data_IF_467694887883
#
_entry.id   IF_467694887883
#
_cell.length_a   1.000
_cell.length_b   1.000
_cell.length_c   1.000
_cell.angle_alpha   90.00
_cell.angle_beta   90.00
_cell.angle_gamma   90.00
#
_symmetry.space_group_name_H-M   'P 1'
#
loop_
_entity.id
_entity.type
_entity.pdbx_description
1 polymer ?
#
# COMPACT_ATOMS: atom_id res chain seq x y z
N UNK A 1 22.53 55.60 51.72
CA UNK A 1 22.46 55.05 50.19
C UNK A 1 22.88 53.67 49.86
N UNK A 2 21.65 52.04 50.16
CA UNK A 2 22.38 50.73 49.61
C UNK A 2 22.42 50.71 47.95
N UNK A 3 23.28 50.34 47.73
CA UNK A 3 23.16 49.79 46.13
C UNK A 3 22.31 48.54 46.09
N UNK A 4 21.55 48.36 45.43
CA UNK A 4 20.88 46.96 45.03
C UNK A 4 22.04 45.85 44.53
N UNK A 5 22.76 45.15 44.94
CA UNK A 5 23.41 43.79 44.73
C UNK A 5 22.98 43.24 43.77
N UNK A 6 23.69 42.52 42.68
CA UNK A 6 22.98 42.21 41.24
C UNK A 6 22.86 40.87 41.50
N UNK A 7 21.63 40.05 41.59
CA UNK A 7 20.78 38.56 41.61
C UNK A 7 21.63 37.75 40.70
N UNK A 8 22.49 36.98 41.53
CA UNK A 8 23.26 35.92 41.10
C UNK A 8 22.28 34.67 39.90
N UNK A 9 22.57 34.82 38.26
CA UNK A 9 21.66 33.88 37.79
C UNK A 9 21.82 32.81 37.66
N UNK A 10 21.25 31.84 38.50
CA UNK A 10 20.71 30.36 38.69
C UNK A 10 21.95 29.99 37.40
N UNK A 11 23.31 29.51 37.08
CA UNK A 11 23.55 28.76 36.36
C UNK A 11 22.90 27.59 36.15
N UNK A 12 21.92 27.16 34.83
CA UNK A 12 21.14 26.30 34.16
C UNK A 12 22.22 25.22 33.93
N UNK A 13 21.99 24.57 34.51
CA UNK A 13 23.23 22.53 34.39
C UNK A 13 22.60 22.45 32.67
N UNK A 14 23.77 21.67 32.42
CA UNK A 14 23.74 21.03 31.29
C UNK A 14 22.43 20.35 30.99
N UNK A 15 22.05 19.04 31.87
CA UNK A 15 21.20 18.41 31.73
C UNK A 15 19.65 19.07 31.85
N UNK A 16 19.70 20.19 32.36
CA UNK A 16 18.94 21.23 32.70
C UNK A 16 18.16 21.70 30.96
N UNK A 17 19.15 22.36 30.83
CA UNK A 17 19.29 22.24 29.07
C UNK A 17 18.68 21.50 28.33
N UNK A 18 19.20 19.98 27.96
CA UNK A 18 18.84 18.90 27.79
C UNK A 18 17.07 18.88 27.57
N UNK A 19 16.73 19.20 28.76
CA UNK A 19 15.15 19.06 29.46
C UNK A 19 14.38 19.99 28.37
N UNK A 20 14.92 20.96 28.67
CA UNK A 20 14.36 22.37 27.67
C UNK A 20 14.34 21.85 26.41
N UNK A 21 15.40 21.36 25.63
CA UNK A 21 15.11 21.43 24.29
C UNK A 21 14.48 19.87 23.62
N UNK A 22 14.41 18.83 24.91
CA UNK A 22 13.51 18.21 24.72
C UNK A 22 11.97 18.57 24.78
N UNK A 23 11.90 19.12 25.74
CA UNK A 23 10.26 19.34 25.74
C UNK A 23 9.88 20.13 24.67
N UNK A 24 10.74 20.85 24.01
CA UNK A 24 10.74 22.12 22.84
C UNK A 24 10.63 20.76 21.62
N UNK A 25 11.23 20.12 21.52
CA UNK A 25 11.27 19.29 20.12
C UNK A 25 9.90 18.21 20.28
N UNK A 26 9.07 17.50 21.76
CA UNK A 26 7.64 16.94 22.23
C UNK A 26 6.96 17.91 21.92
N UNK A 27 6.61 19.62 21.77
CA UNK A 27 6.02 20.67 21.56
C UNK A 27 5.72 20.80 20.13
N UNK A 28 6.78 20.77 19.15
CA UNK A 28 7.11 20.78 17.83
C UNK A 28 6.29 19.27 17.00
N UNK A 29 6.35 18.54 17.89
CA UNK A 29 5.56 17.29 17.76
C UNK A 29 4.24 17.14 17.44
N UNK A 30 4.07 17.90 18.11
CA UNK A 30 2.48 18.17 18.67
C UNK A 30 2.08 19.22 17.72
N UNK A 31 2.44 20.10 17.58
CA UNK A 31 1.95 21.26 16.23
C UNK A 31 2.56 20.65 14.97
N UNK A 32 3.14 20.03 14.68
CA UNK A 32 3.02 18.67 13.37
C UNK A 32 2.05 17.94 12.95
N UNK A 33 1.76 17.51 14.59
CA UNK A 33 0.83 16.20 14.38
C UNK A 33 -0.79 17.32 13.96
N UNK A 34 -1.22 18.37 14.43
CA UNK A 34 -2.60 18.92 14.45
C UNK A 34 -2.50 19.70 13.03
N UNK A 35 -1.11 20.10 12.30
CA UNK A 35 -1.29 20.60 11.26
C UNK A 35 -1.23 19.60 10.15
N UNK A 36 -0.93 18.37 10.20
CA UNK A 36 -1.31 17.52 9.68
C UNK A 36 -2.65 17.18 9.67
N UNK A 37 -3.54 17.28 10.68
CA UNK A 37 -4.79 16.88 10.44
C UNK A 37 -5.59 18.06 10.33
N UNK A 38 -5.01 19.38 10.06
CA UNK A 38 -5.75 20.37 9.54
C UNK A 38 -5.78 20.10 7.88
N UNK A 39 -4.38 19.87 7.67
CA UNK A 39 -4.35 19.76 6.15
C UNK A 39 -5.44 18.64 5.88
N UNK A 40 -5.29 17.69 6.19
CA UNK A 40 -6.27 16.64 5.63
C UNK A 40 -7.82 16.71 5.57
N UNK A 41 -8.21 17.39 6.59
CA UNK A 41 -9.34 18.46 6.47
C UNK A 41 -9.97 19.04 5.55
N UNK A 42 -8.47 20.29 5.09
CA UNK A 42 -8.56 20.91 4.08
C UNK A 42 -8.65 20.23 2.88
N UNK A 43 -7.81 18.93 2.68
CA UNK A 43 -7.75 18.21 1.28
C UNK A 43 -9.18 17.24 1.51
N UNK A 44 -9.82 17.22 2.24
CA UNK A 44 -10.64 16.31 2.13
C UNK A 44 -11.70 17.34 1.97
N UNK A 45 -12.12 18.77 2.20
CA UNK A 45 -13.04 19.81 1.96
C UNK A 45 -12.96 20.24 0.63
N UNK A 46 -11.61 20.33 -0.05
CA UNK A 46 -10.95 20.71 -1.76
C UNK A 46 -12.02 19.43 -2.14
N UNK A 47 -11.22 18.12 -1.58
CA UNK A 47 -11.58 17.18 -2.94
C UNK A 47 -13.12 17.15 -3.21
N UNK A 48 -14.28 17.37 -2.22
CA UNK A 48 -15.82 17.63 -2.54
C UNK A 48 -16.09 18.68 -2.94
N UNK A 49 -14.96 19.56 -3.19
CA UNK A 49 -15.63 20.81 -3.50
C UNK A 49 -15.65 20.69 -5.68
N UNK A 50 -14.48 19.78 -5.61
CA UNK A 50 -13.98 19.43 -6.81
C UNK A 50 -14.74 18.75 -7.22
N UNK A 51 -15.33 17.71 -6.70
CA UNK A 51 -16.74 16.76 -6.89
C UNK A 51 -17.93 17.44 -7.19
N UNK A 52 -18.56 18.28 -6.40
CA UNK A 52 -19.66 18.77 -6.42
C UNK A 52 -20.02 19.91 -7.50
N UNK A 53 -18.78 20.31 -8.29
CA UNK A 53 -18.59 21.76 -9.08
C UNK A 53 -18.57 21.31 -10.06
N UNK A 54 -18.25 19.80 -10.23
CA UNK A 54 -17.77 19.29 -11.34
C UNK A 54 -16.89 20.02 -12.23
N UNK A 55 -15.26 20.84 -11.29
CA UNK A 55 -14.45 21.55 -11.84
C UNK A 55 -13.46 20.70 -12.61
N UNK A 56 -12.77 21.01 -14.25
CA UNK A 56 -11.85 20.30 -14.50
C UNK A 56 -10.87 20.39 -13.78
N UNK A 57 -10.12 19.26 -13.46
CA UNK A 57 -8.90 19.31 -13.23
C UNK A 57 -7.90 19.19 -14.31
N UNK A 58 -6.83 20.12 -14.15
CA UNK A 58 -5.97 20.23 -15.30
C UNK A 58 -4.77 19.16 -15.03
N UNK A 59 -4.43 18.83 -14.03
CA UNK A 59 -3.77 17.14 -14.01
C UNK A 59 -4.99 16.32 -14.44
N UNK A 60 -4.58 15.22 -15.04
CA UNK A 60 -4.78 13.64 -15.37
C UNK A 60 -4.36 12.88 -14.70
N UNK A 61 -4.50 11.82 -14.48
CA UNK A 61 -4.37 10.18 -14.82
C UNK A 61 -4.93 9.05 -15.47
N UNK A 62 -3.58 8.33 -16.05
CA UNK A 62 -4.65 7.32 -16.69
C UNK A 62 -3.84 5.83 -15.95
N UNK A 63 -4.40 4.95 -16.29
CA UNK A 63 -3.39 3.22 -15.94
C UNK A 63 -3.07 3.14 -17.17
N UNK A 64 -1.85 2.47 -17.19
CA UNK A 64 -1.20 1.75 -18.12
C UNK A 64 -0.62 -0.13 -17.77
N UNK A 65 -1.48 -0.57 -18.65
CA UNK A 65 -1.48 -2.17 -18.51
C UNK A 65 0.05 -2.12 -18.50
N UNK A 66 0.21 -3.39 -18.22
CA UNK A 66 2.00 -3.81 -18.23
C UNK A 66 1.55 -5.48 -18.17
N UNK A 67 1.54 -6.19 -18.97
CA UNK A 67 1.35 -7.68 -19.54
C UNK A 67 2.55 -8.70 -19.12
N UNK A 68 2.59 -9.45 -17.96
CA UNK A 68 4.13 -10.77 -17.73
C UNK A 68 3.30 -11.59 -17.57
N UNK A 69 2.69 -12.53 -18.54
CA UNK A 69 2.32 -13.87 -18.86
C UNK A 69 0.82 -13.62 -18.56
N UNK A 70 0.67 -14.78 -17.12
CA UNK A 70 -0.49 -14.51 -16.24
C UNK A 70 -0.68 -13.33 -15.15
N UNK A 71 0.57 -12.77 -14.90
CA UNK A 71 0.00 -11.61 -14.23
C UNK A 71 -0.23 -10.33 -15.33
N UNK A 72 -0.94 -9.09 -14.76
CA UNK A 72 -1.17 -7.94 -15.44
C UNK A 72 -0.91 -6.86 -13.98
N UNK A 73 -0.07 -6.58 -14.23
CA UNK A 73 0.34 -4.90 -13.19
C UNK A 73 -0.25 -3.78 -14.28
N UNK A 74 -0.22 -2.79 -13.33
CA UNK A 74 -0.75 -1.81 -14.24
C UNK A 74 -0.05 -0.14 -13.26
N UNK A 75 0.54 0.44 -14.39
CA UNK A 75 1.22 1.48 -13.89
C UNK A 75 0.08 3.05 -13.42
N UNK A 76 0.43 3.80 -12.40
CA UNK A 76 -0.27 5.40 -12.84
C UNK A 76 0.24 6.19 -13.77
N UNK A 77 -0.13 6.61 -14.70
CA UNK A 77 0.87 7.92 -15.44
C UNK A 77 -0.38 9.13 -14.91
N UNK A 78 0.72 10.27 -14.39
CA UNK A 78 0.19 11.37 -14.22
C UNK A 78 0.58 12.27 -15.53
N UNK A 79 -0.22 13.21 -15.78
CA UNK A 79 -0.02 13.85 -16.93
C UNK A 79 -0.56 15.84 -16.95
N UNK A 80 -0.26 16.13 -17.63
CA UNK A 80 -1.38 17.41 -18.43
C UNK A 80 -1.28 17.75 -19.80
N UNK A 81 -2.57 17.66 -20.28
CA UNK A 81 -2.43 18.17 -22.38
C UNK A 81 -1.83 19.82 -22.08
N UNK A 82 -1.02 19.92 -23.11
CA UNK A 82 -0.56 21.59 -23.42
C UNK A 82 -0.29 21.28 -24.83
N UNK A 83 -0.96 22.31 -25.81
CA UNK A 83 -1.26 22.10 -26.98
C UNK A 83 -1.08 20.90 -27.68
N UNK A 84 -2.40 20.02 -27.41
CA UNK A 84 -2.69 18.65 -27.61
C UNK A 84 -1.33 18.10 -28.19
N UNK A 85 -0.63 17.95 -27.12
CA UNK A 85 0.53 17.21 -26.29
C UNK A 85 0.84 16.82 -24.95
N UNK A 86 0.62 15.46 -24.27
CA UNK A 86 0.71 14.97 -23.42
C UNK A 86 2.43 14.92 -22.63
N UNK A 87 1.88 16.09 -21.36
CA UNK A 87 3.41 15.78 -20.81
C UNK A 87 3.30 15.33 -19.70
N UNK A 88 4.19 14.16 -19.05
CA UNK A 88 4.25 12.92 -18.27
C UNK A 88 4.62 13.47 -16.94
N UNK A 89 4.42 13.51 -15.70
CA UNK A 89 5.37 13.76 -14.59
C UNK A 89 5.79 12.75 -13.96
N UNK A 90 4.84 11.92 -13.85
CA UNK A 90 4.86 10.31 -12.67
C UNK A 90 4.37 9.50 -13.48
N UNK A 91 4.76 8.32 -13.43
CA UNK A 91 4.28 7.01 -13.97
C UNK A 91 5.13 6.18 -12.86
N UNK A 92 4.19 5.41 -12.44
CA UNK A 92 4.17 4.29 -11.03
C UNK A 92 3.15 3.83 -10.60
N UNK A 93 3.74 2.87 -10.05
CA UNK A 93 2.89 1.98 -8.85
C UNK A 93 2.07 3.16 -8.14
N UNK A 94 0.57 3.11 -7.82
CA UNK A 94 -0.09 3.33 -6.95
C UNK A 94 -0.62 2.39 -5.91
N UNK A 95 -0.41 1.15 -5.57
CA UNK A 95 -1.25 0.07 -5.50
C UNK A 95 -0.65 0.39 -3.89
N UNK A 96 0.16 0.32 -3.28
CA UNK A 96 0.85 -0.18 -1.99
C UNK A 96 0.42 0.89 -0.91
N UNK A 97 0.65 2.21 -1.24
CA UNK A 97 0.52 3.57 -0.05
C UNK A 97 -0.58 4.44 -0.61
N UNK A 98 -1.44 4.83 0.04
CA UNK A 98 -2.85 5.79 0.07
C UNK A 98 -1.77 6.85 0.04
N UNK A 99 -0.81 7.39 0.32
CA UNK A 99 -0.08 8.86 0.01
C UNK A 99 1.18 8.80 -0.58
N UNK A 100 0.88 9.79 -1.80
CA UNK A 100 2.58 9.82 -2.57
C UNK A 100 3.95 9.84 -1.81
N UNK A 101 4.76 8.80 -1.96
CA UNK A 101 5.92 8.94 -1.76
C UNK A 101 6.59 10.72 -1.73
N UNK A 102 7.58 11.38 -1.41
CA UNK A 102 8.09 12.34 -1.72
C UNK A 102 8.99 12.42 -2.52
N UNK A 103 9.49 11.41 -3.23
CA UNK A 103 10.05 11.22 -4.19
C UNK A 103 9.13 11.79 -5.54
N UNK A 104 8.12 10.86 -5.79
CA UNK A 104 7.24 11.56 -6.58
C UNK A 104 6.13 12.69 -6.86
N UNK A 105 6.10 13.30 -5.25
CA UNK A 105 5.61 14.67 -5.22
C UNK A 105 6.78 15.35 -5.60
N UNK A 106 8.06 15.57 -5.47
CA UNK A 106 8.98 16.39 -6.27
C UNK A 106 9.12 16.75 -7.98
N UNK A 107 8.75 15.57 -8.16
CA UNK A 107 8.36 15.67 -9.94
C UNK A 107 6.96 16.58 -9.94
N UNK A 108 6.19 16.83 -9.40
CA UNK A 108 5.31 17.22 -9.59
C UNK A 108 5.58 19.10 -9.22
N UNK A 109 5.19 19.88 -10.72
CA UNK A 109 4.95 21.15 -10.20
C UNK A 109 4.38 21.65 -9.19
N UNK A 110 4.95 22.95 -8.82
CA UNK A 110 4.45 23.31 -7.22
C UNK A 110 2.62 23.64 -7.41
N UNK A 111 2.52 23.97 -8.25
CA UNK A 111 0.80 24.42 -8.47
C UNK A 111 -0.06 23.20 -8.67
N UNK A 112 0.42 22.10 -9.05
CA UNK A 112 -0.30 20.87 -9.33
C UNK A 112 -0.25 20.46 -8.04
N UNK A 113 0.42 20.28 -6.59
CA UNK A 113 1.25 19.22 -5.67
C UNK A 113 -0.08 18.98 -5.43
N UNK A 114 -1.35 19.21 -4.87
CA UNK A 114 -2.60 19.49 -4.45
C UNK A 114 -3.21 18.70 -4.84
N UNK A 115 -3.27 18.90 -6.06
CA UNK A 115 -3.90 18.03 -7.65
C UNK A 115 -3.16 16.66 -7.66
N UNK A 116 -2.56 16.76 -7.40
CA UNK A 116 -1.51 15.23 -7.50
C UNK A 116 -1.63 14.17 -6.82
N UNK A 117 -1.72 14.83 -4.81
CA UNK A 117 -2.16 14.04 -4.10
C UNK A 117 -3.31 13.73 -3.88
N UNK A 118 -4.80 14.47 -4.31
CA UNK A 118 -5.74 13.90 -4.46
C UNK A 118 -6.26 13.10 -5.48
N UNK A 119 -5.49 13.27 -6.73
CA UNK A 119 -6.02 12.11 -7.48
C UNK A 119 -4.92 11.07 -7.38
N UNK A 120 -4.32 11.10 -6.56
CA UNK A 120 -3.29 9.92 -5.78
C UNK A 120 -3.87 9.06 -5.16
N UNK A 121 -4.93 9.74 -4.42
CA UNK A 121 -5.75 9.25 -3.04
C UNK A 121 -6.89 8.58 -4.02
N UNK A 122 -7.34 9.00 -5.09
CA UNK A 122 -8.45 8.54 -6.06
C UNK A 122 -7.83 6.76 -6.98
N UNK A 123 -6.80 7.22 -7.31
CA UNK A 123 -6.37 6.51 -8.40
C UNK A 123 -5.87 4.91 -7.69
N UNK A 124 -5.35 5.39 -5.82
CA UNK A 124 -5.00 4.41 -4.82
C UNK A 124 -5.88 3.49 -5.13
N UNK A 125 -7.20 4.39 -4.82
CA UNK A 125 -8.44 3.57 -4.13
C UNK A 125 -9.10 2.26 -5.68
N UNK A 126 -9.06 3.26 -6.81
CA UNK A 126 -9.40 2.29 -7.82
C UNK A 126 -8.18 1.22 -8.34
N UNK A 127 -7.30 1.08 -8.12
CA UNK A 127 -6.36 0.22 -8.04
C UNK A 127 -6.51 -0.73 -7.14
N UNK A 128 -6.64 -0.40 -5.51
CA UNK A 128 -6.92 -1.44 -4.97
C UNK A 128 -8.14 -2.33 -4.94
N UNK A 129 -8.76 -2.12 -5.66
CA UNK A 129 -10.14 -2.35 -6.17
C UNK A 129 -10.15 -3.20 -7.30
N UNK A 130 -9.37 -2.56 -8.24
CA UNK A 130 -8.90 -3.71 -9.36
C UNK A 130 -7.97 -4.76 -8.80
N UNK A 131 -6.95 -4.75 -8.07
CA UNK A 131 -5.96 -5.64 -7.62
C UNK A 131 -7.50 -7.09 -7.09
N UNK A 132 -8.49 -6.23 -6.05
CA UNK A 132 -8.83 -7.12 -5.35
C UNK A 132 -10.28 -8.20 -6.12
N UNK A 133 -10.54 -7.51 -7.66
CA UNK A 133 -10.94 -8.00 -8.21
C UNK A 133 -10.14 -9.04 -9.06
N UNK A 134 -9.06 -8.80 -9.15
CA UNK A 134 -7.98 -9.94 -9.75
C UNK A 134 -8.17 -11.10 -9.28
N UNK A 135 -7.34 -10.49 -7.92
CA UNK A 135 -7.06 -11.67 -6.94
C UNK A 135 -8.36 -12.94 -7.26
N UNK A 136 -9.43 -12.12 -6.45
CA UNK A 136 -11.18 -12.69 -6.62
C UNK A 136 -11.18 -13.78 -8.11
N UNK A 137 -10.28 -13.72 -9.21
CA UNK A 137 -10.78 -14.30 -10.36
C UNK A 137 -9.65 -15.15 -10.26
N UNK A 138 -8.26 -15.00 -9.89
CA UNK A 138 -7.20 -15.73 -9.89
C UNK A 138 -7.75 -17.12 -9.06
N UNK A 139 -8.29 -16.76 -7.56
CA UNK A 139 -8.31 -17.29 -7.01
C UNK A 139 -9.07 -18.38 -7.48
N UNK A 140 -10.35 -18.00 -7.87
CA UNK A 140 -10.89 -19.18 -8.42
C UNK A 140 -11.22 -20.01 -9.62
N UNK A 141 -10.23 -19.50 -10.52
CA UNK A 141 -9.35 -19.93 -11.69
C UNK A 141 -8.44 -21.14 -10.89
N UNK A 142 -7.75 -21.07 -10.16
CA UNK A 142 -6.76 -21.91 -9.30
C UNK A 142 -7.84 -23.29 -8.76
N UNK A 143 -8.84 -23.00 -8.22
CA UNK A 143 -9.82 -23.84 -7.57
C UNK A 143 -10.05 -24.50 -8.59
N UNK A 144 -10.99 -23.88 -9.38
CA UNK A 144 -11.07 -24.81 -11.13
C UNK A 144 -10.42 -25.61 -10.99
N UNK A 145 -8.93 -25.11 -11.63
CA UNK A 145 -8.05 -26.08 -12.11
C UNK A 145 -8.14 -27.20 -11.29
N UNK A 146 -7.55 -27.13 -9.55
CA UNK A 146 -7.87 -28.23 -8.97
C UNK A 146 -9.19 -29.36 -9.24
N UNK A 147 -10.19 -29.30 -9.12
CA UNK A 147 -11.23 -29.41 -9.00
C UNK A 147 -11.18 -30.45 -10.83
N UNK A 148 -10.77 -30.30 -11.73
CA UNK A 148 -10.33 -31.04 -13.07
C UNK A 148 -9.00 -31.92 -12.52
N UNK A 149 -8.23 -31.94 -11.81
CA UNK A 149 -7.33 -32.84 -11.22
C UNK A 149 -7.81 -33.54 -10.17
N UNK A 150 -8.63 -33.36 -9.80
CA UNK A 150 -9.19 -34.25 -8.47
C UNK A 150 -8.93 -35.43 -9.08
N UNK A 151 -9.59 -36.21 -10.00
CA UNK A 151 -9.60 -37.17 -10.20
C UNK A 151 -8.61 -38.24 -10.56
N UNK A 152 -7.22 -37.46 -11.16
CA UNK A 152 -5.66 -37.34 -11.54
C UNK A 152 -5.65 -37.71 -9.90
N UNK A 153 -5.57 -36.87 -8.72
CA UNK A 153 -5.13 -36.95 -7.67
C UNK A 153 -5.49 -38.04 -6.64
N UNK A 154 -6.79 -38.83 -7.29
CA UNK A 154 -7.62 -39.75 -6.81
C UNK A 154 -6.60 -41.10 -7.09
N UNK A 155 -6.60 -41.14 -8.11
CA UNK A 155 -6.06 -42.35 -8.95
C UNK A 155 -4.98 -41.94 -8.42
N UNK A 156 -3.51 -40.85 -8.36
CA UNK A 156 -2.13 -40.80 -7.79
C UNK A 156 -2.11 -41.58 -6.38
N UNK A 157 -3.59 -41.19 -5.63
CA UNK A 157 -3.39 -41.49 -4.02
C UNK A 157 -3.62 -42.77 -3.87
N UNK A 158 -4.79 -43.41 -4.84
CA UNK A 158 -5.02 -44.67 -4.61
C UNK A 158 -3.97 -45.91 -5.23
N UNK A 159 -3.20 -45.12 -6.41
CA UNK A 159 -2.00 -46.00 -6.39
C UNK A 159 -0.82 -45.83 -5.85
N UNK A 160 -0.43 -44.82 -4.84
CA UNK A 160 0.61 -44.65 -3.87
C UNK A 160 0.35 -45.42 -2.72
N UNK A 161 -1.06 -45.47 -2.18
CA UNK A 161 -1.81 -46.00 -0.94
C UNK A 161 -1.33 -47.86 -1.17
N UNK A 162 -1.44 -48.27 -2.03
CA UNK A 162 -1.41 -49.64 -2.42
C UNK A 162 -0.04 -49.61 -2.14
N UNK A 163 0.81 -49.23 -2.57
CA UNK A 163 2.62 -49.60 -2.31
C UNK A 163 3.23 -48.77 -0.78
N UNK A 164 2.21 -48.02 0.00
CA UNK A 164 2.88 -47.53 1.32
C UNK A 164 1.77 -48.43 2.48
N UNK A 165 0.84 -49.03 2.23
CA UNK A 165 -0.44 -49.43 3.21
C UNK A 165 0.50 -50.55 4.00
N UNK A 166 0.28 -50.45 5.75
CA UNK A 166 0.95 -51.29 6.57
C UNK A 166 0.47 -52.82 6.24
N UNK A 167 -0.45 -52.97 5.83
CA UNK A 167 -1.28 -54.03 5.56
C UNK A 167 -0.51 -54.67 4.49
N UNK A 168 0.21 -54.19 3.53
CA UNK A 168 0.83 -54.86 2.14
C UNK A 168 2.18 -54.84 2.86
N UNK A 169 2.90 -54.82 3.90
CA UNK A 169 3.93 -54.41 3.67
C UNK A 169 4.51 -53.11 3.91
N UNK A 170 3.65 -51.94 3.82
CA UNK A 170 4.20 -50.56 3.53
C UNK A 170 4.95 -50.18 5.40
N UNK A 171 4.90 -48.53 4.66
CA UNK A 171 6.20 -47.71 6.11
C UNK A 171 4.98 -47.32 6.46
N UNK A 172 4.47 -47.17 7.89
CA UNK A 172 3.39 -46.74 8.81
C UNK A 172 3.67 -44.55 8.64
N UNK A 173 4.73 -44.16 8.52
CA UNK A 173 5.10 -42.75 8.70
C UNK A 173 4.77 -42.43 6.90
N UNK A 174 5.47 -43.51 5.99
CA UNK A 174 5.02 -43.08 4.41
C UNK A 174 3.00 -42.94 4.68
N UNK A 175 2.74 -43.59 5.10
CA UNK A 175 1.44 -43.56 4.99
C UNK A 175 0.45 -42.65 5.40
N UNK A 176 1.24 -41.80 6.85
CA UNK A 176 1.04 -40.53 7.84
C UNK A 176 0.96 -39.77 6.55
N UNK A 177 2.06 -39.68 5.98
CA UNK A 177 2.49 -38.31 5.10
C UNK A 177 1.47 -38.50 3.63
N UNK A 178 1.58 -39.55 2.96
CA UNK A 178 -0.24 -39.57 1.96
C UNK A 178 -1.32 -39.48 2.67
N UNK A 179 -1.64 -39.75 3.91
CA UNK A 179 -2.89 -38.84 4.29
C UNK A 179 -2.78 -37.71 4.68
N UNK A 180 -1.66 -36.94 4.72
CA UNK A 180 -1.73 -35.41 4.85
C UNK A 180 -1.95 -35.06 3.54
N UNK A 181 -1.04 -35.66 2.63
CA UNK A 181 -1.35 -34.92 0.90
C UNK A 181 -2.45 -35.15 0.63
N UNK A 182 -3.49 -35.93 0.91
CA UNK A 182 -5.06 -36.32 0.80
C UNK A 182 -5.93 -35.52 1.30
N UNK A 183 -5.17 -35.03 2.81
CA UNK A 183 -6.00 -33.61 2.93
C UNK A 183 -5.70 -32.29 2.24
N UNK A 184 -4.57 -32.21 1.97
CA UNK A 184 -4.16 -30.87 1.09
C UNK A 184 -4.61 -31.00 -0.35
N UNK A 185 -4.47 -32.32 -0.91
CA UNK A 185 -5.09 -32.54 -2.09
C UNK A 185 -6.88 -32.16 -2.35
N UNK A 186 -7.82 -32.17 -0.91
CA UNK A 186 -9.52 -32.43 -1.11
C UNK A 186 -9.81 -33.44 -1.45
N UNK A 187 -9.12 -34.74 -1.22
CA UNK A 187 -9.81 -36.05 -1.55
C UNK A 187 -10.04 -37.31 -0.61
#
# INVERSE_FOLDING_TARGET
MKSPTPKEKESITPEQKIIEFDNRMNEIDREISSLRTERESLMRRRSSLFESLDIPCELKYEFVESKYGIWSSRDCRFYIEVNGHRQIFVECGVYCDERPDSVWVRKIPEKYKNDFIMLWKKAHKEEVKYSNEQMKKHSKAIVSNNDQFKDFYKQCYRTLAKNVHPDEGGNVEAMQCLNQLKVMWGI
#
